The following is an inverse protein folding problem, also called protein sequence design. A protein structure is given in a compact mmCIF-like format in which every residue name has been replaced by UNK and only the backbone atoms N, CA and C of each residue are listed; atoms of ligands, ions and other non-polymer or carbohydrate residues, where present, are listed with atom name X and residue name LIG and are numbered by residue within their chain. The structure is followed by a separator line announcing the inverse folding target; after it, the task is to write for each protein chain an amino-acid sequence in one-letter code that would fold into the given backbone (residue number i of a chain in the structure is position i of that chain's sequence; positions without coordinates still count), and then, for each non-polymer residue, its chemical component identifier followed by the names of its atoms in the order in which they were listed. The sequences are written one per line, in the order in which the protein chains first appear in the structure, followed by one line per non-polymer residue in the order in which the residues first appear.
data_IF_136759717111
#
_entry.id   IF_136759717111
#
_cell.length_a   1.000
_cell.length_b   1.000
_cell.length_c   1.000
_cell.angle_alpha   90.00
_cell.angle_beta   90.00
_cell.angle_gamma   90.00
#
_symmetry.space_group_name_H-M   'P 1'
#
loop_
_entity.id
_entity.type
_entity.pdbx_description
1 polymer ?
#
# COMPACT_ATOMS: atom_id res chain seq x y z
N UNK A 1 -11.41 13.75 2.44
CA UNK A 1 -10.62 13.11 3.65
C UNK A 1 -10.23 13.78 3.95
N UNK A 2 -9.73 15.13 5.20
CA UNK A 2 -8.83 15.99 5.72
C UNK A 2 -7.84 15.01 6.53
N UNK A 3 -6.78 15.49 7.14
CA UNK A 3 -5.91 14.97 8.50
C UNK A 3 -6.48 14.48 9.61
N UNK A 4 -7.64 15.27 10.12
CA UNK A 4 -8.37 15.25 11.20
C UNK A 4 -9.16 13.73 11.21
N UNK A 5 -9.62 13.68 10.06
CA UNK A 5 -10.35 11.90 10.15
C UNK A 5 -9.54 10.87 9.13
N UNK A 6 -8.31 11.43 8.66
CA UNK A 6 -7.95 10.42 8.24
C UNK A 6 -7.40 9.14 8.53
N UNK A 7 -8.24 7.89 8.39
CA UNK A 7 -7.83 6.65 8.56
C UNK A 7 -7.47 5.52 7.38
N UNK A 8 -6.79 4.38 7.64
CA UNK A 8 -6.34 3.47 6.67
C UNK A 8 -6.23 2.55 7.46
N UNK A 9 -7.12 1.45 6.04
CA UNK A 9 -6.64 -0.01 6.59
C UNK A 9 -4.93 0.03 5.95
N UNK A 10 -4.48 -0.96 6.11
CA UNK A 10 -3.58 -1.26 5.91
C UNK A 10 -3.09 -2.74 5.56
N UNK A 11 -2.55 -3.24 4.17
CA UNK A 11 -2.26 -5.08 4.45
C UNK A 11 -0.60 -4.28 3.59
N UNK A 12 0.25 -5.30 4.72
CA UNK A 12 1.60 -5.69 4.54
C UNK A 12 1.98 -6.28 3.48
N UNK A 13 2.18 -6.61 2.02
CA UNK A 13 2.69 -7.81 1.77
C UNK A 13 4.26 -7.98 1.52
N UNK A 14 4.27 -9.34 1.84
CA UNK A 14 6.38 -9.33 1.92
C UNK A 14 6.41 -9.96 0.80
N UNK A 15 6.01 -10.11 -0.49
CA UNK A 15 6.12 -10.63 -1.70
C UNK A 15 5.31 -9.89 -2.78
N UNK A 16 5.75 -10.04 -3.93
CA UNK A 16 5.24 -9.78 -5.60
C UNK A 16 3.56 -10.17 -5.41
N UNK A 17 3.98 -11.24 -5.64
CA UNK A 17 2.90 -12.04 -5.75
C UNK A 17 1.66 -11.69 -4.76
N UNK A 18 2.17 -11.61 -3.45
CA UNK A 18 0.69 -11.18 -2.55
C UNK A 18 0.57 -9.57 -2.56
N UNK A 19 1.75 -8.79 -3.27
CA UNK A 19 1.09 -7.46 -3.63
C UNK A 19 -0.02 -7.28 -4.56
N UNK A 20 0.29 -7.98 -5.86
CA UNK A 20 -0.92 -8.18 -6.87
C UNK A 20 -1.90 -8.82 -6.40
N UNK A 21 -2.22 -9.58 -5.70
CA UNK A 21 -3.01 -10.87 -4.95
C UNK A 21 -3.72 -9.63 -4.12
N UNK A 22 -3.37 -8.63 -3.27
CA UNK A 22 -3.79 -7.26 -2.77
C UNK A 22 -4.43 -6.40 -3.67
N UNK A 23 -3.64 -6.06 -4.84
CA UNK A 23 -4.34 -5.44 -5.65
C UNK A 23 -5.51 -5.78 -6.03
N UNK A 24 -5.48 -6.93 -6.66
CA UNK A 24 -6.78 -7.47 -7.13
C UNK A 24 -7.89 -7.22 -6.34
N UNK A 25 -7.76 -7.70 -5.26
CA UNK A 25 -9.05 -7.17 -3.63
C UNK A 25 -9.43 -5.73 -4.03
N UNK A 26 -8.09 -4.89 -3.88
CA UNK A 26 -8.83 -3.57 -4.14
C UNK A 26 -8.99 -2.87 -4.80
N UNK A 27 -8.73 -3.72 -5.86
CA UNK A 27 -9.92 -3.33 -7.28
C UNK A 27 -11.11 -3.30 -7.07
N UNK A 28 -11.86 -4.78 -6.52
CA UNK A 28 -13.07 -5.19 -6.31
C UNK A 28 -13.92 -4.71 -5.17
N UNK A 29 -13.18 -3.62 -4.07
CA UNK A 29 -13.66 -3.08 -3.22
C UNK A 29 -13.65 -1.61 -3.30
N UNK A 30 -15.23 -0.92 -2.78
CA UNK A 30 -15.58 0.49 -3.26
C UNK A 30 -14.53 1.09 -2.44
N UNK A 31 -13.07 1.20 -2.02
CA UNK A 31 -12.94 2.29 -1.13
C UNK A 31 -11.19 2.71 -2.21
N UNK A 32 -11.03 4.13 -2.04
CA UNK A 32 -10.31 4.37 -2.47
C UNK A 32 -9.06 3.55 -1.68
N UNK A 33 -7.98 3.89 -2.82
CA UNK A 33 -6.64 2.70 -2.44
C UNK A 33 -5.13 2.95 -2.91
N UNK A 34 -4.41 2.66 -2.43
CA UNK A 34 -2.97 2.95 -2.98
C UNK A 34 -2.07 1.44 -2.70
N UNK A 35 -1.72 1.42 -3.77
CA UNK A 35 -0.98 -0.10 -3.81
C UNK A 35 0.59 0.11 -4.52
N UNK A 36 1.52 -0.44 -3.70
CA UNK A 36 2.29 -1.14 -4.81
C UNK A 36 3.95 -1.21 -3.41
N UNK A 37 5.35 -0.97 -4.11
CA UNK A 37 6.31 -0.63 -3.51
C UNK A 37 6.83 0.45 -2.57
N UNK A 38 7.21 0.27 -1.55
CA UNK A 38 7.23 1.37 -0.51
C UNK A 38 8.80 1.56 -0.02
N UNK A 39 10.19 1.57 -1.06
CA UNK A 39 11.10 1.93 -0.49
C UNK A 39 11.77 2.78 -0.47
N UNK A 40 11.26 4.00 -0.39
CA UNK A 40 11.68 5.11 -0.33
C UNK A 40 10.82 5.89 1.27
N UNK A 41 9.92 5.02 1.26
CA UNK A 41 9.15 5.44 2.25
C UNK A 41 9.70 5.07 3.68
N UNK A 42 10.82 6.29 4.25
CA UNK A 42 11.43 6.37 5.45
C UNK A 42 11.12 5.89 6.91
N UNK A 43 9.93 5.55 6.89
CA UNK A 43 8.98 5.46 8.07
C UNK A 43 8.19 4.38 7.92
N UNK A 44 8.65 3.64 7.01
CA UNK A 44 7.65 2.16 6.79
C UNK A 44 8.48 1.43 6.66
N UNK A 45 7.82 -0.11 7.63
CA UNK A 45 8.70 -1.40 6.93
C UNK A 45 7.74 -2.18 5.92
N UNK A 46 8.89 -2.97 5.56
CA UNK A 46 8.59 -3.44 4.56
C UNK A 46 8.44 -3.09 3.05
N UNK A 47 8.98 -4.02 2.21
CA UNK A 47 8.98 -3.36 0.92
C UNK A 47 7.30 -3.20 -0.36
N UNK A 48 6.25 -3.69 0.67
CA UNK A 48 5.26 -3.72 -0.01
C UNK A 48 4.11 -3.24 0.32
N UNK A 49 2.98 -2.44 0.32
CA UNK A 49 1.98 -2.01 0.86
C UNK A 49 0.43 -1.72 -0.01
N UNK A 50 -0.40 -1.96 0.57
CA UNK A 50 -1.47 -1.66 0.08
C UNK A 50 -2.24 -0.65 1.39
N UNK A 51 -2.75 -0.05 0.76
CA UNK A 51 -3.65 1.22 1.70
C UNK A 51 -5.20 1.76 1.50
N UNK A 52 -6.36 1.11 2.05
CA UNK A 52 -7.30 1.45 1.73
C UNK A 52 -7.68 3.40 2.72
N UNK A 53 -8.32 4.37 1.79
CA UNK A 53 -8.60 5.28 2.57
C UNK A 53 -10.28 5.75 3.00
N UNK A 54 -9.88 5.63 4.62
CA UNK A 54 -11.03 5.75 5.23
C UNK A 54 -11.55 7.10 5.85
N UNK A 55 -12.33 7.57 5.98
CA UNK A 55 -12.61 8.85 6.43
C UNK A 55 -13.32 8.72 7.84
N UNK A 56 -13.01 8.73 8.84
CA UNK A 56 -13.09 8.42 10.29
C UNK A 56 -12.70 6.77 10.63
N UNK A 57 -12.48 6.49 12.39
CA UNK A 57 -12.70 5.82 12.67
C UNK A 57 -13.46 4.39 12.01
N UNK A 58 -14.64 4.84 12.49
CA UNK A 58 -15.98 3.65 12.02
C UNK A 58 -15.74 3.08 10.43
N UNK A 59 -16.24 3.93 9.86
CA UNK A 59 -15.60 3.40 8.55
C UNK A 59 -14.77 2.68 8.52
N UNK A 60 -13.63 2.88 9.08
CA UNK A 60 -11.89 1.85 9.14
C UNK A 60 -12.33 0.68 9.89
N UNK A 61 -12.80 0.63 10.48
CA UNK A 61 -13.18 -1.16 11.31
C UNK A 61 -14.24 -2.06 10.81
N UNK A 62 -15.57 -1.24 9.57
CA UNK A 62 -16.05 -1.45 8.55
C UNK A 62 -15.81 -2.13 7.95
N UNK A 63 -14.39 -1.43 6.89
CA UNK A 63 -13.58 -1.87 5.80
C UNK A 63 -12.25 -2.91 6.52
N UNK A 64 -11.95 -2.60 7.63
CA UNK A 64 -11.29 -3.89 8.04
C UNK A 64 -11.78 -5.50 8.01
N UNK A 65 -13.25 -5.39 8.39
CA UNK A 65 -13.92 -6.53 8.34
C UNK A 65 -13.69 -6.74 6.75
N UNK A 66 -14.72 -6.46 5.98
CA UNK A 66 -14.43 -6.80 4.33
C UNK A 66 -13.17 -6.94 3.83
N UNK A 67 -11.94 -6.16 4.09
CA UNK A 67 -10.57 -6.50 3.69
C UNK A 67 -10.38 -7.95 3.92
N UNK A 68 -10.20 -8.07 5.91
CA UNK A 68 -9.89 -9.28 6.03
C UNK A 68 -10.19 -10.27 5.95
N UNK A 69 -12.07 -10.13 5.90
CA UNK A 69 -12.73 -11.76 4.91
C UNK A 69 -11.32 -12.02 3.53
N UNK A 70 -12.01 -10.56 2.45
CA UNK A 70 -11.03 -11.30 1.62
C UNK A 70 -9.51 -11.50 1.40
N UNK A 71 -8.96 -10.90 2.50
CA UNK A 71 -7.24 -11.33 2.41
C UNK A 71 -7.65 -12.92 3.42
N UNK A 72 -8.19 -13.16 3.66
CA UNK A 72 -8.04 -14.50 4.26
C UNK A 72 -9.11 -15.59 3.47
N UNK A 73 -9.56 -15.13 2.21
CA UNK A 73 -10.41 -15.95 1.05
C UNK A 73 -9.41 -16.08 0.27
N UNK A 74 -8.63 -15.20 0.23
CA UNK A 74 -7.43 -15.48 -0.93
C UNK A 74 -5.93 -16.27 -0.88
N UNK A 75 -5.79 -17.10 -1.63
CA UNK A 75 -4.68 -18.41 -1.24
C UNK A 75 -3.38 -18.09 -0.93
N UNK A 76 -3.08 -16.54 -2.45
CA UNK A 76 -2.08 -16.26 -2.49
C UNK A 76 -0.90 -15.71 -1.44
N UNK A 77 -2.18 -14.40 -0.32
CA UNK A 77 -1.80 -13.86 0.67
C UNK A 77 -1.48 -15.08 2.09
N UNK A 78 -1.64 -15.92 1.94
CA UNK A 78 -1.51 -16.83 3.30
C UNK A 78 -1.70 -16.26 4.40
N UNK A 79 -1.48 -16.61 5.53
CA UNK A 79 -1.71 -16.19 7.22
C UNK A 79 -0.77 -15.52 7.63
N UNK A 80 0.54 -15.25 6.57
CA UNK A 80 1.21 -14.38 7.27
C UNK A 80 1.23 -12.48 6.90
N UNK A 81 0.46 -12.23 5.57
CA UNK A 81 -0.11 -11.13 5.29
C UNK A 81 -0.82 -10.49 6.49
N UNK A 82 -0.15 -9.10 7.33
CA UNK A 82 -0.42 -8.38 8.40
C UNK A 82 -1.68 -7.28 7.72
N UNK A 83 -2.67 -7.67 8.30
CA UNK A 83 -3.79 -6.70 7.93
C UNK A 83 -4.23 -5.68 9.41
N UNK A 84 -4.27 -4.31 9.37
CA UNK A 84 -4.20 -3.06 10.29
C UNK A 84 -4.95 -2.03 10.12
N UNK A 85 -5.40 -1.26 10.97
CA UNK A 85 -6.06 0.02 10.78
C UNK A 85 -4.93 0.78 11.17
N UNK A 86 -4.49 1.78 10.72
CA UNK A 86 -3.49 3.15 11.18
C UNK A 86 -4.37 4.61 11.19
N UNK A 87 -4.15 5.32 12.28
CA UNK A 87 -4.43 6.74 12.25
C UNK A 87 -3.46 7.70 10.98
N UNK A 88 -3.65 8.47 10.06
CA UNK A 88 -2.68 9.52 9.73
C UNK A 88 -2.02 8.80 8.86
N UNK A 89 -1.01 9.32 8.49
CA UNK A 89 0.88 9.25 7.97
C UNK A 89 2.02 8.36 8.96
N UNK A 90 2.41 7.69 8.71
CA UNK A 90 3.84 7.49 9.57
C UNK A 90 5.00 8.99 9.98
N UNK A 91 4.32 9.65 8.85
CA UNK A 91 5.44 11.01 8.99
C UNK A 91 4.69 11.99 10.03
N UNK A 92 3.92 12.09 10.04
CA UNK A 92 3.09 12.61 10.97
C UNK A 92 3.15 12.41 11.92
N UNK A 93 2.34 10.91 12.42
CA UNK A 93 2.80 10.37 13.56
C UNK A 93 3.91 10.03 14.35
N UNK A 94 5.25 10.51 13.69
CA UNK A 94 6.65 10.71 13.79
C UNK A 94 6.76 12.21 14.65
N UNK A 95 6.23 12.94 13.63
CA UNK A 95 6.55 14.64 13.85
C UNK A 95 5.74 14.57 15.22
N UNK A 96 4.10 14.71 15.00
CA UNK A 96 3.32 15.13 16.22
C UNK A 96 3.25 14.34 17.15
N UNK A 97 3.57 13.01 17.60
CA UNK A 97 3.25 12.00 18.63
C UNK A 97 2.30 10.98 18.11
N UNK A 98 1.89 9.95 19.22
CA UNK A 98 1.15 8.61 18.69
C UNK A 98 -0.50 9.19 18.39
N UNK A 99 -0.73 8.78 17.47
CA UNK A 99 -1.82 8.92 16.72
C UNK A 99 -3.35 9.18 17.80
N UNK A 100 -3.71 8.02 18.62
CA UNK A 100 -4.42 7.72 19.68
C UNK A 100 -4.27 9.31 20.37
N UNK A 101 -3.72 10.78 20.16
CA UNK A 101 -3.51 11.88 20.71
C UNK A 101 -3.44 12.47 20.00
N UNK A 102 -3.73 12.98 18.55
CA UNK A 102 -3.38 13.69 17.91
C UNK A 102 -4.56 14.40 18.39
N UNK A 103 -4.44 15.70 18.56
CA UNK A 103 -5.63 17.29 18.56
C UNK A 103 -5.56 17.92 17.38
N UNK A 104 -6.38 18.68 16.81
CA UNK A 104 -6.65 19.76 15.87
C UNK A 104 -7.00 20.54 16.33
N UNK A 105 -7.02 21.51 16.11
CA UNK A 105 -7.80 22.97 16.36
C UNK A 105 -9.17 23.12 15.54
N UNK A 106 -9.88 23.61 15.63
CA UNK A 106 -11.52 23.87 15.06
C UNK A 106 -10.91 25.06 14.27
N UNK A 107 -9.72 25.79 14.25
CA UNK A 107 -9.26 26.66 12.84
C UNK A 107 -8.95 25.59 11.43
N UNK A 108 -8.07 24.72 11.75
CA UNK A 108 -8.04 23.11 10.83
C UNK A 108 -9.16 23.12 10.12
N UNK A 109 -10.53 22.46 10.89
CA UNK A 109 -11.80 22.41 10.31
C UNK A 109 -12.12 23.36 9.05
N UNK A 110 -12.52 24.27 9.40
CA UNK A 110 -12.84 25.62 8.84
C UNK A 110 -12.07 25.46 7.42
N UNK A 111 -10.62 25.58 7.74
CA UNK A 111 -10.04 25.25 6.45
C UNK A 111 -9.73 24.06 5.39
N UNK A 112 -10.05 23.11 6.36
CA UNK A 112 -10.15 22.09 5.44
C UNK A 112 -11.43 21.81 4.90
N UNK A 113 -12.36 22.22 5.02
CA UNK A 113 -13.62 22.92 4.51
C UNK A 113 -13.84 23.38 3.34
N UNK A 114 -12.97 24.56 3.66
CA UNK A 114 -12.78 25.49 2.29
C UNK A 114 -11.79 24.93 1.32
N UNK A 115 -10.74 24.67 1.86
CA UNK A 115 -9.95 24.05 0.50
C UNK A 115 -10.89 22.80 -0.49
N UNK A 116 -11.99 21.52 0.90
CA UNK A 116 -12.19 20.82 -0.12
C UNK A 116 -13.26 21.42 -1.23
N UNK A 117 -13.39 22.43 -1.28
CA UNK A 117 -14.61 22.96 -1.75
C UNK A 117 -13.79 23.42 -3.18
N UNK A 118 -12.91 23.74 -2.92
CA UNK A 118 -11.77 24.24 -4.36
C UNK A 118 -11.05 23.22 -5.11
N UNK A 119 -10.93 21.59 -4.30
CA UNK A 119 -10.21 20.86 -4.90
C UNK A 119 -10.95 20.51 -6.17
N UNK A 120 -10.58 20.33 -7.27
CA UNK A 120 -11.39 19.63 -8.48
C UNK A 120 -11.20 18.54 -8.21
N UNK A 121 -12.73 17.85 -8.78
CA UNK A 121 -12.46 16.56 -8.73
C UNK A 121 -12.29 15.82 -9.37
N UNK A 122 -11.28 14.69 -9.44
CA UNK A 122 -9.94 14.33 -10.15
C UNK A 122 -10.87 13.61 -11.70
N UNK A 123 -10.11 14.27 -12.87
CA UNK A 123 -10.24 13.39 -14.37
C UNK A 123 -10.57 12.16 -13.96
N UNK A 124 -11.67 11.78 -14.83
CA UNK A 124 -11.96 10.23 -15.17
C UNK A 124 -10.16 9.64 -15.31
N UNK A 125 -10.00 8.54 -14.62
CA UNK A 125 -9.19 8.17 -14.69
C UNK A 125 -8.53 7.55 -16.23
N UNK A 126 -7.38 8.01 -15.84
CA UNK A 126 -6.65 7.83 -17.87
C UNK A 126 -6.49 6.16 -17.36
N UNK A 127 -6.90 5.56 -18.77
CA UNK A 127 -6.42 3.60 -18.82
C UNK A 127 -4.87 3.98 -17.93
N UNK A 128 -5.14 3.18 -16.84
CA UNK A 128 -3.13 3.27 -16.04
C UNK A 128 -2.89 2.34 -17.21
N UNK A 129 -1.61 2.99 -17.22
CA UNK A 129 -0.34 2.34 -18.06
C UNK A 129 -0.04 1.17 -16.53
N UNK A 130 -0.97 -0.14 -16.70
CA UNK A 130 -0.85 -1.22 -15.34
C UNK A 130 0.35 -1.61 -15.92
N UNK A 131 0.51 -1.84 -17.14
CA UNK A 131 2.27 -2.47 -17.97
C UNK A 131 3.02 -2.49 -17.28
N UNK A 132 3.30 -0.71 -17.22
CA UNK A 132 4.43 -0.03 -16.87
C UNK A 132 4.86 -0.39 -14.93
N UNK A 133 3.23 -0.14 -14.27
CA UNK A 133 3.17 -0.33 -12.87
C UNK A 133 3.68 -1.43 -12.80
N UNK A 134 3.74 -2.70 -13.20
CA UNK A 134 3.65 -4.36 -13.10
C UNK A 134 4.97 -4.35 -13.35
N UNK A 135 5.97 -3.44 -14.85
CA UNK A 135 7.39 -3.62 -14.87
C UNK A 135 8.21 -3.60 -13.86
N UNK A 136 7.63 -2.34 -13.37
CA UNK A 136 8.74 -1.49 -12.23
C UNK A 136 8.65 -2.13 -10.97
N UNK A 137 6.90 -2.92 -10.47
CA UNK A 137 7.26 -4.35 -9.30
C UNK A 137 7.98 -5.27 -9.67
N UNK A 138 8.22 -5.57 -10.97
CA UNK A 138 8.89 -6.99 -11.30
C UNK A 138 9.97 -6.43 -11.23
N UNK A 139 10.62 -5.44 -11.39
CA UNK A 139 12.10 -5.21 -11.48
C UNK A 139 12.20 -4.66 -9.87
N UNK A 140 11.28 -4.07 -9.01
CA UNK A 140 11.74 -3.87 -7.32
C UNK A 140 12.04 -5.45 -7.02
N UNK A 141 11.21 -6.30 -7.16
CA UNK A 141 10.79 -7.76 -6.64
C UNK A 141 12.80 -8.42 -7.08
N UNK A 142 12.91 -8.02 -7.84
CA UNK A 142 13.67 -8.66 -8.71
C UNK A 142 14.89 -8.59 -7.81
N UNK A 143 15.17 -6.64 -7.63
CA UNK A 143 16.02 -6.06 -6.79
C UNK A 143 16.26 -6.23 -5.55
N UNK A 144 15.27 -6.53 -4.74
CA UNK A 144 15.12 -6.93 -3.20
C UNK A 144 15.29 -8.50 -3.17
N UNK A 145 15.84 -9.34 -4.03
CA UNK A 145 15.84 -10.93 -3.95
C UNK A 145 14.10 -11.55 -3.54
N UNK A 146 13.51 -11.14 -4.20
CA UNK A 146 11.75 -11.97 -3.85
C UNK A 146 11.40 -12.19 -4.79
N UNK A 147 12.00 -13.55 -4.73
CA UNK A 147 11.75 -14.90 -6.34
C UNK A 147 9.86 -14.91 -6.81
N UNK A 148 9.16 -14.18 -6.26
CA UNK A 148 7.71 -14.40 -6.72
C UNK A 148 7.43 -13.92 -7.65
N UNK A 149 8.55 -12.80 -8.32
CA UNK A 149 8.56 -12.16 -9.49
C UNK A 149 8.47 -13.35 -10.71
N UNK A 150 9.06 -14.16 -10.51
CA UNK A 150 9.44 -15.57 -11.50
C UNK A 150 8.53 -15.75 -11.81
N UNK A 151 6.87 -15.51 -10.98
CA UNK A 151 5.76 -16.20 -11.60
C UNK A 151 4.87 -15.48 -12.58
N UNK A 152 5.74 -14.12 -12.49
CA UNK A 152 5.41 -13.21 -14.20
C UNK A 152 6.22 -12.91 -15.24
N UNK A 153 7.45 -13.87 -15.03
CA UNK A 153 8.32 -14.00 -15.82
C UNK A 153 8.78 -15.27 -16.55
N UNK A 154 7.88 -16.35 -16.49
CA UNK A 154 7.99 -17.83 -16.72
C UNK A 154 8.77 -18.19 -16.30
N UNK A 155 9.28 -18.33 -14.96
CA UNK A 155 10.32 -18.59 -14.43
C UNK A 155 11.96 -18.23 -14.40
N UNK A 156 11.76 -17.13 -15.71
CA UNK A 156 12.92 -16.60 -16.13
C UNK A 156 13.44 -15.37 -15.58
N UNK A 157 14.65 -15.50 -15.32
CA UNK A 157 15.01 -14.59 -14.05
C UNK A 157 15.64 -12.85 -15.39
N UNK A 158 15.37 -12.14 -14.30
CA UNK A 158 15.00 -10.71 -15.30
C UNK A 158 16.13 -10.54 -16.54
N UNK A 159 17.46 -10.44 -15.85
CA UNK A 159 18.84 -10.60 -16.59
C UNK A 159 19.76 -11.71 -16.02
N UNK A 160 21.04 -12.51 -17.14
CA UNK A 160 21.84 -13.15 -17.43
C UNK A 160 22.60 -12.84 -15.98
N UNK A 161 22.43 -14.30 -14.82
CA UNK A 161 23.40 -14.13 -13.77
C UNK A 161 24.76 -13.75 -14.01
N UNK A 162 25.65 -13.30 -13.51
CA UNK A 162 27.05 -12.94 -13.69
C UNK A 162 27.85 -13.82 -13.44
N UNK A 163 29.17 -14.11 -14.00
CA UNK A 163 29.72 -15.09 -13.59
C UNK A 163 30.73 -15.02 -12.39
N UNK A 164 30.28 -15.41 -11.86
CA UNK A 164 30.88 -15.12 -10.38
C UNK A 164 32.58 -16.70 -10.00
N UNK A 165 33.36 -15.86 -9.57
CA UNK A 165 34.04 -16.74 -9.34
C UNK A 165 34.51 -17.14 -7.67
N UNK A 166 35.14 -18.59 -7.32
CA UNK A 166 35.03 -19.06 -6.39
C UNK A 166 36.62 -18.38 -5.40
N UNK A 167 36.16 -17.87 -4.12
CA UNK A 167 37.48 -17.13 -3.59
C UNK A 167 38.24 -18.54 -3.41
N UNK A 168 38.35 -19.88 -3.57
CA UNK A 168 39.40 -20.46 -3.16
C UNK A 168 39.52 -20.62 -5.03
N UNK A 169 41.23 -21.49 -5.13
CA UNK A 169 41.50 -21.60 -6.53
C UNK A 169 40.76 -23.07 -7.24
#
# INVERSE_FOLDING_TARGET
MGCRHCFKVQIRPATLEQLIATQKIAHDLPYAYKAGASLNARYQAGPYRVLFHLDGLQNAREAYQQVLEKVLDTPELGANVSVSIKRGCSEYEIHCGPSNEFTFSDDLAAAELELLKRLRQPAAPKPKQQTLTMMNWIQIAYQLGDESYKKFTLGKPLYPEPVCYSAQP
#
